data_IF_348568545438
#
_entry.id   IF_348568545438
#
_cell.length_a   1.000
_cell.length_b   1.000
_cell.length_c   1.000
_cell.angle_alpha   90.00
_cell.angle_beta   90.00
_cell.angle_gamma   90.00
#
_symmetry.space_group_name_H-M   'P 1'
#
loop_
_entity.id
_entity.type
_entity.pdbx_description
1 polymer ?
#
# COMPACT_ATOMS: atom_id res chain seq x y z
N UNK A 1 28.96 14.73 51.83
CA UNK A 1 28.18 13.59 51.85
C UNK A 1 26.88 13.37 51.52
N UNK A 2 25.88 14.36 51.28
CA UNK A 2 24.79 14.56 50.90
C UNK A 2 24.93 14.67 49.22
N UNK A 3 25.92 14.94 48.76
CA UNK A 3 26.19 15.61 47.20
C UNK A 3 26.03 13.37 46.54
N UNK A 4 27.09 12.79 47.05
CA UNK A 4 27.53 11.38 46.55
C UNK A 4 25.98 10.70 46.66
N UNK A 5 25.60 10.53 47.74
CA UNK A 5 24.22 9.98 47.72
C UNK A 5 23.22 10.39 46.38
N UNK A 6 23.35 11.33 45.82
CA UNK A 6 22.19 11.82 44.83
C UNK A 6 22.97 11.40 43.59
N UNK A 7 23.87 10.92 43.46
CA UNK A 7 24.67 10.55 42.59
C UNK A 7 24.39 8.87 42.51
N UNK A 8 24.21 8.73 42.94
CA UNK A 8 24.13 6.84 43.31
C UNK A 8 22.67 6.49 42.73
N UNK A 9 21.72 7.68 43.17
CA UNK A 9 20.38 7.28 43.44
C UNK A 9 19.59 7.51 41.12
N UNK A 10 20.97 8.10 40.59
CA UNK A 10 20.73 8.13 39.20
C UNK A 10 21.09 7.07 38.32
N UNK A 11 21.47 6.01 39.01
CA UNK A 11 22.20 4.60 38.18
C UNK A 11 21.29 3.81 38.24
N UNK A 12 20.26 3.98 39.11
CA UNK A 12 18.84 2.83 39.06
C UNK A 12 18.16 2.59 37.77
N UNK A 13 17.43 3.77 37.12
CA UNK A 13 16.73 3.87 36.35
C UNK A 13 17.39 3.19 34.98
N UNK A 14 18.11 2.83 34.64
CA UNK A 14 18.46 2.01 33.35
C UNK A 14 18.91 0.92 33.54
N UNK A 15 18.60 0.15 34.47
CA UNK A 15 18.60 -1.21 34.36
C UNK A 15 17.22 -2.38 34.13
N UNK A 16 15.95 -1.00 34.48
CA UNK A 16 14.79 -1.83 34.19
C UNK A 16 14.05 -1.61 32.59
N UNK A 17 14.47 -1.12 31.79
CA UNK A 17 14.05 -1.22 30.95
C UNK A 17 14.61 -2.37 30.09
N UNK A 18 15.81 -3.05 29.87
CA UNK A 18 15.95 -3.93 29.44
C UNK A 18 15.46 -5.64 29.44
N UNK A 19 14.86 -5.52 30.78
CA UNK A 19 14.30 -6.46 31.36
C UNK A 19 12.52 -6.61 30.89
N UNK A 20 12.35 -5.31 30.56
CA UNK A 20 11.09 -5.63 30.00
C UNK A 20 10.31 -5.82 28.65
N UNK A 21 11.70 -4.89 27.63
CA UNK A 21 11.95 -5.41 26.41
C UNK A 21 11.70 -6.98 26.16
N UNK A 22 12.72 -7.83 26.77
CA UNK A 22 13.23 -8.96 26.59
C UNK A 22 11.93 -9.57 27.53
N UNK A 23 11.05 -9.35 28.23
CA UNK A 23 10.03 -10.22 28.82
C UNK A 23 8.75 -9.99 27.74
N UNK A 24 8.52 -8.54 27.18
CA UNK A 24 7.28 -8.71 26.40
C UNK A 24 7.94 -9.29 24.85
N UNK A 25 9.10 -8.84 24.64
CA UNK A 25 9.82 -9.75 22.88
C UNK A 25 9.68 -10.99 23.30
N UNK A 26 9.31 -11.85 24.49
CA UNK A 26 9.28 -13.37 24.60
C UNK A 26 7.87 -14.02 24.41
N UNK A 27 6.76 -12.93 23.95
CA UNK A 27 5.17 -13.42 23.81
C UNK A 27 5.13 -13.51 22.09
N UNK A 28 5.67 -13.15 21.10
CA UNK A 28 6.09 -12.63 20.39
C UNK A 28 7.06 -14.35 19.84
N UNK A 29 5.55 -15.32 19.24
CA UNK A 29 6.91 -16.56 18.88
C UNK A 29 6.35 -16.83 17.27
N UNK A 30 7.10 -17.57 17.11
CA UNK A 30 7.24 -17.83 15.37
C UNK A 30 5.68 -18.59 15.00
N UNK A 31 5.31 -19.61 16.32
CA UNK A 31 4.29 -20.48 15.85
C UNK A 31 2.76 -19.35 15.96
N UNK A 32 2.77 -18.44 16.57
CA UNK A 32 1.91 -17.42 16.77
C UNK A 32 1.99 -16.57 15.56
N UNK A 33 3.35 -15.95 15.13
CA UNK A 33 3.00 -15.47 14.03
C UNK A 33 2.71 -16.20 12.85
N UNK A 34 2.58 -17.04 12.16
CA UNK A 34 2.45 -18.03 11.54
C UNK A 34 1.16 -18.46 11.30
N UNK A 35 0.57 -18.52 12.68
CA UNK A 35 -0.91 -18.39 12.52
C UNK A 35 -1.95 -17.41 12.20
N UNK A 36 -1.14 -16.46 12.61
CA UNK A 36 -1.92 -15.05 12.06
C UNK A 36 -1.53 -14.98 10.69
N UNK A 37 -0.15 -14.70 10.32
CA UNK A 37 -0.05 -14.50 9.17
C UNK A 37 -0.58 -15.80 8.46
N UNK A 38 -0.42 -16.76 8.37
CA UNK A 38 -1.66 -18.10 7.41
C UNK A 38 -3.27 -17.50 7.34
N UNK A 39 -3.76 -16.80 8.50
CA UNK A 39 -5.33 -16.42 8.38
C UNK A 39 -5.01 -15.18 7.17
N UNK A 40 -4.51 -13.94 7.75
CA UNK A 40 -5.10 -12.83 6.72
C UNK A 40 -4.00 -13.00 5.46
N UNK A 41 -3.13 -14.13 5.40
CA UNK A 41 -2.86 -14.17 3.81
C UNK A 41 -3.22 -15.61 2.98
N UNK A 42 -4.49 -16.01 4.04
CA UNK A 42 -5.11 -16.75 2.91
C UNK A 42 -6.15 -16.16 1.73
N UNK A 43 -6.72 -17.23 1.32
CA UNK A 43 -7.54 -17.39 -0.30
C UNK A 43 -8.98 -16.15 0.54
N UNK A 44 -9.52 -16.31 1.36
CA UNK A 44 -10.69 -15.95 2.12
C UNK A 44 -10.65 -14.32 2.20
N UNK A 45 -8.89 -13.88 1.74
CA UNK A 45 -9.16 -12.77 2.22
C UNK A 45 -8.52 -11.76 0.82
N UNK A 46 -8.38 -12.86 -0.15
CA UNK A 46 -8.91 -11.76 -1.74
C UNK A 46 -8.20 -11.16 -2.32
N UNK A 47 -6.76 -11.47 -1.58
CA UNK A 47 -5.81 -10.56 -1.53
C UNK A 47 -5.37 -8.81 -1.00
N UNK A 48 -6.78 -7.90 -0.37
CA UNK A 48 -7.00 -7.62 0.77
C UNK A 48 -6.86 -6.36 -0.30
N UNK A 49 -7.41 -5.71 -1.55
CA UNK A 49 -7.47 -4.62 -2.22
C UNK A 49 -8.22 -3.87 -1.53
N UNK A 50 -7.86 -2.52 -1.60
CA UNK A 50 -8.49 -1.40 -1.10
C UNK A 50 -9.91 -1.56 -1.29
N UNK A 51 -10.99 -1.48 -0.55
CA UNK A 51 -12.23 -1.49 -1.10
C UNK A 51 -13.30 -2.66 -1.44
N UNK A 52 -12.21 -3.60 -1.28
CA UNK A 52 -12.88 -4.73 -1.19
C UNK A 52 -13.63 -5.81 -0.23
N UNK A 53 -14.39 -6.58 -0.55
CA UNK A 53 -14.62 -7.71 0.79
C UNK A 53 -13.48 -7.87 1.41
N UNK A 54 -12.47 -8.76 0.23
CA UNK A 54 -11.02 -8.83 1.21
C UNK A 54 -10.64 -7.94 2.10
N UNK A 55 -10.56 -6.90 1.61
CA UNK A 55 -10.01 -5.94 2.62
C UNK A 55 -11.08 -5.45 4.22
N UNK A 56 -12.68 -5.53 3.84
CA UNK A 56 -13.31 -5.44 5.14
C UNK A 56 -13.38 -6.48 5.59
N UNK A 57 -13.01 -7.95 5.35
CA UNK A 57 -12.34 -8.61 6.16
C UNK A 57 -11.33 -9.31 6.61
N UNK A 58 -10.37 -8.65 6.15
CA UNK A 58 -9.30 -8.15 6.97
C UNK A 58 -9.07 -7.41 8.18
N UNK A 59 -9.77 -6.18 8.01
CA UNK A 59 -10.09 -5.12 9.27
C UNK A 59 -10.66 -5.76 10.19
N UNK A 60 -11.64 -6.82 9.57
CA UNK A 60 -12.86 -6.98 10.71
C UNK A 60 -11.49 -8.53 11.63
N UNK A 61 -10.97 -9.20 10.88
CA UNK A 61 -10.30 -9.95 11.78
C UNK A 61 -9.62 -9.17 12.20
N UNK A 62 -8.60 -8.13 12.07
CA UNK A 62 -7.70 -6.97 12.77
C UNK A 62 -8.11 -6.67 13.89
N UNK A 63 -9.51 -5.83 13.75
CA UNK A 63 -10.39 -5.43 14.96
C UNK A 63 -10.46 -6.50 15.93
N UNK A 64 -10.95 -7.63 15.30
CA UNK A 64 -10.81 -9.20 16.62
C UNK A 64 -9.69 -9.15 17.17
N UNK A 65 -8.94 -9.00 16.94
CA UNK A 65 -7.49 -9.63 17.63
C UNK A 65 -7.40 -8.46 18.31
N UNK A 66 -7.67 -7.08 17.79
CA UNK A 66 -7.41 -6.29 18.84
C UNK A 66 -8.60 -6.41 20.26
N UNK A 67 -9.34 -6.58 20.47
CA UNK A 67 -10.55 -6.72 20.86
C UNK A 67 -10.28 -7.84 22.03
N UNK A 68 -9.38 -8.61 21.48
CA UNK A 68 -9.14 -9.81 21.88
C UNK A 68 -7.72 -9.87 22.91
N UNK A 69 -6.90 -8.59 22.75
CA UNK A 69 -5.42 -8.04 22.93
C UNK A 69 -6.12 -7.18 24.67
N UNK A 70 -7.41 -6.76 24.15
CA UNK A 70 -7.90 -5.86 25.51
C UNK A 70 -7.60 -4.12 25.51
N UNK A 71 -7.49 -4.09 23.98
CA UNK A 71 -7.20 -2.73 23.47
C UNK A 71 -8.10 -1.87 23.26
N UNK A 72 -8.24 -0.43 23.93
CA UNK A 72 -9.15 0.37 23.56
C UNK A 72 -9.02 0.80 21.93
N UNK A 73 -10.10 1.35 21.49
CA UNK A 73 -10.37 1.86 20.21
C UNK A 73 -9.91 3.25 19.81
N UNK A 74 -9.23 3.46 19.00
CA UNK A 74 -8.21 4.46 18.44
C UNK A 74 -9.52 5.77 17.86
N UNK A 75 -10.26 5.68 17.55
CA UNK A 75 -11.40 6.27 16.74
C UNK A 75 -12.63 6.66 17.59
N UNK A 76 -13.05 7.58 18.36
CA UNK A 76 -14.25 7.15 19.40
C UNK A 76 -14.50 5.75 20.00
N UNK A 77 -15.30 5.14 19.61
CA UNK A 77 -15.69 3.70 19.66
C UNK A 77 -15.36 2.56 18.67
N UNK A 78 -14.76 3.08 17.45
CA UNK A 78 -14.56 2.23 16.48
C UNK A 78 -12.81 2.31 16.42
N UNK A 79 -12.67 1.17 16.01
CA UNK A 79 -11.48 0.29 15.67
C UNK A 79 -10.88 0.74 14.43
N UNK A 80 -12.18 1.08 13.23
CA UNK A 80 -11.70 1.22 11.39
C UNK A 80 -11.52 2.76 12.23
N UNK A 81 -10.87 3.55 10.99
CA UNK A 81 -11.32 4.73 10.39
C UNK A 81 -11.46 4.39 8.57
N UNK A 82 -12.99 5.22 8.51
CA UNK A 82 -13.45 5.05 7.46
C UNK A 82 -12.71 6.80 6.46
N UNK A 83 -12.40 6.22 5.35
CA UNK A 83 -12.14 7.13 4.46
C UNK A 83 -12.82 6.85 2.99
N UNK A 84 -12.87 7.79 1.82
CA UNK A 84 -13.62 7.69 0.75
C UNK A 84 -12.24 7.03 0.21
N UNK A 85 -12.27 5.92 -1.05
CA UNK A 85 -11.72 5.73 -1.79
C UNK A 85 -12.48 5.69 -2.99
N UNK A 86 -11.55 6.25 -4.47
CA UNK A 86 -12.19 6.61 -5.70
C UNK A 86 -11.65 5.71 -6.62
N UNK A 87 -12.14 5.12 -7.30
CA UNK A 87 -11.78 4.53 -8.53
C UNK A 87 -12.34 5.19 -10.15
N UNK A 88 -11.42 5.28 -10.59
CA UNK A 88 -11.23 6.18 -12.09
C UNK A 88 -11.59 4.76 -12.72
N UNK A 89 -12.47 4.88 -13.81
CA UNK A 89 -12.73 3.50 -15.31
C UNK A 89 -13.24 4.23 -16.20
N UNK A 90 -12.80 3.88 -17.37
CA UNK A 90 -12.82 4.40 -19.11
C UNK A 90 -14.38 4.02 -18.43
N UNK A 91 -15.26 4.44 -19.47
CA UNK A 91 -16.71 4.98 -19.71
C UNK A 91 -16.57 4.40 -21.12
N UNK A 92 -15.65 5.06 -22.05
CA UNK A 92 -15.67 4.66 -23.39
C UNK A 92 -13.91 4.51 -24.40
N UNK A 93 -14.19 3.76 -24.71
CA UNK A 93 -12.50 3.38 -24.85
C UNK A 93 -13.03 3.35 -26.69
N UNK A 94 -12.54 4.25 -27.51
CA UNK A 94 -12.44 3.98 -28.95
C UNK A 94 -11.38 4.50 -29.57
N UNK A 95 -10.70 3.95 -30.24
CA UNK A 95 -9.48 4.59 -31.15
C UNK A 95 -9.71 4.40 -32.98
N UNK A 96 -9.84 5.62 -33.47
CA UNK A 96 -10.04 5.92 -34.93
C UNK A 96 -8.74 6.33 -35.54
N UNK A 97 -7.75 5.86 -36.44
CA UNK A 97 -6.86 6.34 -37.08
C UNK A 97 -7.22 5.70 -38.72
N UNK A 98 -6.86 7.33 -39.45
CA UNK A 98 -7.01 7.31 -40.77
C UNK A 98 -8.52 6.49 -41.39
N UNK A 99 -9.59 6.73 -40.29
CA UNK A 99 -10.84 6.33 -40.65
C UNK A 99 -11.20 4.62 -40.16
N UNK A 100 -9.96 3.90 -40.16
CA UNK A 100 -9.97 2.80 -39.43
C UNK A 100 -10.44 2.68 -37.84
N UNK A 101 -11.01 1.73 -37.53
CA UNK A 101 -11.57 1.32 -35.96
C UNK A 101 -10.50 0.79 -35.79
N UNK A 102 -9.69 0.52 -34.19
CA UNK A 102 -9.07 -0.39 -33.46
C UNK A 102 -9.51 -0.77 -31.68
N UNK A 103 -9.32 -1.78 -31.77
CA UNK A 103 -10.39 -2.97 -30.40
C UNK A 103 -9.56 -2.93 -29.10
N UNK A 104 -9.88 -1.94 -28.26
CA UNK A 104 -9.73 -1.62 -26.94
C UNK A 104 -8.85 -3.25 -26.11
N UNK A 105 -7.77 -3.27 -25.69
CA UNK A 105 -7.19 -4.69 -25.29
C UNK A 105 -6.55 -5.60 -26.48
N UNK A 106 -6.93 -5.05 -27.41
CA UNK A 106 -6.41 -6.26 -28.59
C UNK A 106 -5.04 -5.23 -29.45
N UNK A 107 -5.95 -4.02 -30.14
CA UNK A 107 -4.86 -3.36 -30.83
C UNK A 107 -4.60 -2.18 -30.08
N UNK A 108 -4.90 -1.99 -28.79
CA UNK A 108 -4.88 -0.70 -28.20
C UNK A 108 -4.92 -1.10 -26.56
N UNK A 109 -4.02 -0.25 -25.63
CA UNK A 109 -4.49 -0.12 -24.50
C UNK A 109 -3.41 1.39 -23.90
N UNK A 110 -4.21 1.83 -22.82
CA UNK A 110 -2.90 2.95 -22.35
C UNK A 110 -3.62 2.98 -20.84
N UNK A 111 -2.77 3.32 -19.81
CA UNK A 111 -3.12 3.52 -18.30
C UNK A 111 -3.87 4.96 -18.29
N UNK A 112 -4.12 4.87 -17.32
CA UNK A 112 -5.05 6.48 -16.52
C UNK A 112 -4.13 6.47 -15.65
N UNK A 113 -3.56 6.68 -15.09
CA UNK A 113 -1.93 7.39 -14.53
C UNK A 113 -1.65 8.53 -14.62
N UNK A 114 -1.72 9.85 -14.11
CA UNK A 114 -1.18 10.87 -14.92
C UNK A 114 -1.77 11.60 -16.13
N UNK A 115 -3.31 11.29 -16.52
CA UNK A 115 -4.20 11.53 -17.33
C UNK A 115 -4.85 12.91 -16.36
N UNK A 116 -4.60 14.09 -17.05
CA UNK A 116 -5.18 15.21 -16.92
C UNK A 116 -6.54 15.63 -17.44
N UNK A 117 -7.45 15.63 -16.92
CA UNK A 117 -8.93 16.11 -17.92
C UNK A 117 -8.45 16.84 -18.78
N UNK A 118 -9.20 16.92 -19.77
CA UNK A 118 -9.04 18.08 -20.86
C UNK A 118 -9.55 17.01 -22.42
N UNK A 119 -9.79 18.05 -22.85
CA UNK A 119 -9.92 17.84 -24.69
C UNK A 119 -8.28 18.29 -25.26
N UNK A 120 -8.17 17.02 -25.91
CA UNK A 120 -6.97 17.16 -26.50
C UNK A 120 -6.94 16.83 -28.38
N UNK A 121 -6.58 17.64 -29.29
CA UNK A 121 -6.64 17.97 -30.82
C UNK A 121 -5.08 17.67 -30.96
N UNK A 122 -5.07 16.76 -31.42
CA UNK A 122 -3.17 16.51 -32.29
C UNK A 122 -3.60 16.42 -33.96
N UNK A 123 -3.02 17.15 -34.72
CA UNK A 123 -2.45 17.14 -35.89
C UNK A 123 -1.82 15.85 -36.85
N UNK A 124 -0.77 15.74 -36.22
CA UNK A 124 0.08 14.79 -36.69
C UNK A 124 0.43 13.58 -35.29
N UNK A 125 0.47 12.32 -35.65
CA UNK A 125 0.73 11.57 -34.43
C UNK A 125 2.14 10.71 -35.28
N UNK A 126 3.36 10.64 -34.25
CA UNK A 126 4.93 10.24 -34.93
C UNK A 126 4.77 8.73 -34.21
N UNK A 127 4.98 7.84 -34.94
CA UNK A 127 5.63 6.25 -34.27
C UNK A 127 6.93 6.43 -33.55
N UNK A 128 7.15 6.24 -31.90
CA UNK A 128 7.92 6.42 -31.62
C UNK A 128 8.70 4.90 -30.57
N UNK A 129 8.27 4.10 -31.64
CA UNK A 129 8.59 2.63 -31.00
C UNK A 129 8.05 2.72 -29.35
N UNK A 130 8.94 2.22 -28.47
CA UNK A 130 9.05 2.07 -26.84
C UNK A 130 8.91 2.88 -26.48
N UNK A 131 9.15 4.43 -27.05
CA UNK A 131 9.23 5.53 -26.08
C UNK A 131 10.87 5.54 -25.55
N UNK A 132 11.69 5.03 -25.94
CA UNK A 132 12.74 4.62 -25.29
C UNK A 132 14.39 5.50 -25.50
N UNK A 133 14.76 6.42 -25.07
CA UNK A 133 15.92 7.27 -24.84
C UNK A 133 17.05 6.53 -24.03
N UNK A 134 17.81 6.34 -24.62
CA UNK A 134 19.18 5.56 -23.89
C UNK A 134 20.30 6.36 -24.32
N UNK A 135 21.04 6.72 -24.36
CA UNK A 135 22.04 7.79 -24.69
C UNK A 135 23.18 6.53 -25.05
N UNK A 136 23.30 5.89 -24.02
CA UNK A 136 24.75 4.79 -23.30
C UNK A 136 24.40 3.99 -24.24
N UNK A 137 23.27 3.29 -24.93
CA UNK A 137 23.38 2.04 -26.21
C UNK A 137 23.27 2.94 -27.71
N UNK A 138 23.04 4.24 -27.61
CA UNK A 138 22.77 5.04 -29.13
C UNK A 138 20.83 4.78 -29.55
N UNK A 139 20.64 4.43 -28.12
CA UNK A 139 19.08 4.07 -28.93
C UNK A 139 17.92 5.71 -28.68
N UNK A 140 17.34 6.46 -29.42
CA UNK A 140 16.52 7.57 -29.46
C UNK A 140 15.67 7.09 -30.71
N UNK A 141 14.10 6.62 -29.55
CA UNK A 141 12.77 6.12 -30.51
C UNK A 141 12.20 7.23 -30.61
N UNK A 142 12.63 8.60 -30.51
CA UNK A 142 11.84 9.81 -31.07
C UNK A 142 12.87 10.69 -32.07
N UNK A 143 14.18 10.07 -32.51
CA UNK A 143 14.37 10.70 -33.38
C UNK A 143 14.45 9.40 -34.94
N UNK A 144 13.80 9.51 -35.69
CA UNK A 144 13.34 9.14 -37.07
C UNK A 144 14.02 10.27 -38.07
#
# INVERSE_FOLDING_TARGET
MIWILILLISNITFAQTTNALTKFGKVITTEGLKQKLSIIASAEMEGRETGTQGEKRAAAYIESEFKRMGLQPGNGQSYQQVFPVYQDALVEKKLVVAGKTFEWDKDFNFSLQGIATGNWNFTEVVFAGYGIVDPSKNINDYEN
#
